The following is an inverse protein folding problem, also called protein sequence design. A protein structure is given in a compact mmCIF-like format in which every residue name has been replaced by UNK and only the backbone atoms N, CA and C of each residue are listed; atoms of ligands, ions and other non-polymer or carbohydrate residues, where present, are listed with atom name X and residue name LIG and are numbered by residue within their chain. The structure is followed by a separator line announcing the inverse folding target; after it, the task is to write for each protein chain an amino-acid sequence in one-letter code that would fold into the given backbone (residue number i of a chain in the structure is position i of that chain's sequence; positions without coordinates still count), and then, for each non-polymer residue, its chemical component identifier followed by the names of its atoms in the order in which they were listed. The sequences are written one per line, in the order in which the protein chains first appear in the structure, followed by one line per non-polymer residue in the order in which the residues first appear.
data_IF_126902397210
#
_entry.id   IF_126902397210
#
_cell.length_a   1.000
_cell.length_b   1.000
_cell.length_c   1.000
_cell.angle_alpha   90.00
_cell.angle_beta   90.00
_cell.angle_gamma   90.00
#
_symmetry.space_group_name_H-M   'P 1'
#
loop_
_entity.id
_entity.type
_entity.pdbx_description
1 polymer ?
#
# COMPACT_ATOMS: atom_id res chain seq x y z
N UNK A 1 -18.94 -5.79 -6.78
CA UNK A 1 -18.04 -5.38 -6.63
C UNK A 1 -17.19 -4.43 -5.47
N UNK A 2 -15.68 -5.02 -4.94
CA UNK A 2 -15.06 -5.00 -4.42
C UNK A 2 -14.23 -3.92 -4.63
N UNK A 3 -13.72 -2.62 -4.76
CA UNK A 3 -12.79 -1.73 -4.61
C UNK A 3 -11.39 -1.89 -3.39
N UNK A 4 -10.02 -2.23 -4.13
CA UNK A 4 -9.35 -2.11 -2.98
C UNK A 4 -8.66 -0.39 -2.55
N UNK A 5 -8.65 -0.51 -1.23
CA UNK A 5 -8.10 0.62 -0.75
C UNK A 5 -7.12 1.47 -1.18
N UNK A 6 -7.68 2.61 -2.09
CA UNK A 6 -6.75 3.62 -3.09
C UNK A 6 -6.55 4.85 -2.63
N UNK A 7 -6.79 5.09 -1.72
CA UNK A 7 -6.05 6.40 -0.55
C UNK A 7 -4.73 6.32 -0.86
N UNK A 8 -3.95 7.65 -0.83
CA UNK A 8 -2.42 7.84 -0.42
C UNK A 8 -2.35 8.57 0.26
N UNK A 9 -1.69 8.18 1.50
CA UNK A 9 -1.11 8.82 2.57
C UNK A 9 0.40 9.30 2.54
N UNK A 10 0.74 10.53 2.83
CA UNK A 10 1.95 10.79 2.66
C UNK A 10 2.04 11.57 4.42
N UNK A 11 3.04 11.36 4.98
CA UNK A 11 3.62 12.15 6.19
C UNK A 11 4.61 13.15 6.14
N UNK A 12 5.05 14.24 6.99
CA UNK A 12 5.33 15.39 6.59
C UNK A 12 5.58 15.90 8.21
N UNK A 13 7.10 15.87 8.77
CA UNK A 13 7.69 16.39 9.83
C UNK A 13 7.06 18.07 9.45
N UNK A 14 6.96 19.07 10.40
CA UNK A 14 6.59 20.44 9.96
C UNK A 14 7.95 21.08 11.00
N UNK A 15 9.12 21.25 10.58
CA UNK A 15 10.33 21.63 11.46
C UNK A 15 10.00 23.09 11.77
N UNK A 16 10.64 23.45 12.96
CA UNK A 16 9.92 24.97 13.67
C UNK A 16 10.77 25.90 12.62
N UNK A 17 11.50 25.54 11.80
CA UNK A 17 11.95 26.55 10.93
C UNK A 17 11.21 27.33 9.60
N UNK A 18 10.13 26.31 9.94
CA UNK A 18 9.19 26.16 8.64
C UNK A 18 9.18 25.42 7.54
N UNK A 19 10.03 24.81 7.64
CA UNK A 19 9.99 23.97 6.55
C UNK A 19 9.01 22.35 6.60
N UNK A 20 8.66 21.72 5.78
CA UNK A 20 7.91 20.50 5.66
C UNK A 20 9.04 19.32 5.25
N UNK A 21 9.52 18.61 6.11
CA UNK A 21 9.96 17.45 5.60
C UNK A 21 9.21 16.32 5.35
N UNK A 22 9.75 15.05 4.19
CA UNK A 22 8.91 14.06 4.25
C UNK A 22 9.13 13.33 5.13
N UNK A 23 8.37 12.15 5.56
CA UNK A 23 8.74 11.01 6.43
C UNK A 23 8.74 10.24 5.37
N UNK A 24 9.66 8.84 4.92
CA UNK A 24 9.68 8.19 4.52
C UNK A 24 9.04 6.82 4.68
N UNK A 25 7.51 6.30 4.44
CA UNK A 25 7.31 5.17 4.51
C UNK A 25 7.17 4.29 3.25
N UNK A 26 7.99 3.05 4.05
CA UNK A 26 7.98 1.59 3.21
C UNK A 26 6.77 1.29 3.73
N UNK A 27 6.27 0.72 2.18
CA UNK A 27 5.02 -0.06 1.34
C UNK A 27 5.61 -1.90 1.23
N UNK A 28 6.87 -2.15 1.46
CA UNK A 28 7.07 -3.68 1.61
C UNK A 28 7.06 -3.91 3.39
N UNK A 29 7.17 -5.33 3.20
CA UNK A 29 7.18 -6.13 4.91
C UNK A 29 6.21 -5.55 5.52
N UNK A 30 5.08 -5.29 5.08
CA UNK A 30 3.51 -5.10 5.48
C UNK A 30 2.47 -6.43 5.31
N UNK A 31 2.86 -7.24 4.68
CA UNK A 31 2.13 -8.48 4.39
C UNK A 31 2.99 -9.72 5.21
N UNK A 32 2.40 -10.52 5.56
CA UNK A 32 2.72 -11.89 6.37
C UNK A 32 3.54 -12.83 5.37
N UNK A 33 4.65 -12.90 5.64
CA UNK A 33 5.89 -13.39 4.98
C UNK A 33 5.34 -14.69 3.82
N UNK A 34 4.21 -15.84 4.61
CA UNK A 34 3.15 -16.75 4.16
C UNK A 34 2.27 -16.70 3.09
N UNK A 35 1.94 -15.09 3.51
CA UNK A 35 0.70 -14.35 2.16
C UNK A 35 2.13 -14.47 0.66
N UNK A 36 2.28 -13.63 0.93
CA UNK A 36 3.63 -13.05 -0.10
C UNK A 36 4.60 -14.32 -1.16
N UNK A 37 4.58 -15.03 0.22
CA UNK A 37 5.90 -16.34 -0.78
C UNK A 37 5.45 -17.64 -0.51
N UNK A 38 4.03 -18.02 -0.23
CA UNK A 38 3.65 -19.09 -0.45
C UNK A 38 1.89 -18.90 -1.32
N UNK A 39 1.19 -18.31 -0.18
CA UNK A 39 -0.38 -18.38 -1.05
C UNK A 39 -0.10 -17.26 -2.66
N UNK A 40 0.33 -16.10 -2.30
CA UNK A 40 0.08 -15.27 -3.70
C UNK A 40 1.09 -15.22 -4.33
N UNK A 41 0.63 -15.87 -6.17
CA UNK A 41 1.77 -15.72 -7.11
C UNK A 41 1.11 -15.40 -8.26
N UNK A 42 2.23 -14.47 -9.03
CA UNK A 42 1.74 -14.01 -10.13
C UNK A 42 1.85 -15.57 -11.05
N UNK A 43 0.69 -15.44 -12.35
CA UNK A 43 0.72 -16.22 -13.65
C UNK A 43 2.02 -16.32 -14.09
N UNK A 44 2.95 -17.32 -14.44
CA UNK A 44 3.40 -17.45 -15.24
C UNK A 44 5.46 -16.96 -14.33
N UNK A 45 5.02 -17.22 -12.98
CA UNK A 45 6.17 -16.01 -12.03
C UNK A 45 6.32 -14.86 -12.10
N UNK A 46 7.39 -14.26 -12.00
CA UNK A 46 8.31 -13.01 -12.16
C UNK A 46 8.35 -12.02 -13.55
N UNK A 47 8.19 -13.57 -14.54
CA UNK A 47 8.39 -12.75 -16.38
C UNK A 47 7.05 -11.77 -16.44
N UNK A 48 6.99 -11.21 -17.84
CA UNK A 48 6.54 -9.97 -18.09
C UNK A 48 5.13 -9.99 -17.64
N UNK A 49 4.64 -9.61 -16.50
CA UNK A 49 3.16 -9.38 -16.05
C UNK A 49 2.17 -9.38 -17.02
N UNK A 50 2.67 -8.05 -17.90
CA UNK A 50 1.27 -7.38 -19.43
C UNK A 50 0.82 -8.89 -19.75
N UNK A 51 2.23 -9.72 -20.41
CA UNK A 51 1.74 -10.81 -20.90
C UNK A 51 1.29 -11.86 -20.30
N UNK A 52 1.88 -12.28 -19.19
CA UNK A 52 0.89 -13.22 -18.83
C UNK A 52 -0.72 -13.13 -17.58
N UNK A 53 -0.57 -11.83 -18.18
CA UNK A 53 -2.36 -11.33 -17.70
C UNK A 53 -3.26 -10.79 -19.38
N UNK A 54 -2.34 -11.45 -20.28
CA UNK A 54 -3.15 -11.34 -21.42
C UNK A 54 -4.65 -12.24 -21.83
N UNK A 55 -5.58 -11.60 -21.92
CA UNK A 55 -7.20 -12.08 -21.79
C UNK A 55 -8.02 -11.73 -20.98
N UNK A 56 -7.14 -10.95 -19.78
CA UNK A 56 -8.18 -11.04 -18.51
C UNK A 56 -8.31 -9.14 -19.12
N UNK A 57 -8.91 -8.94 -17.88
CA UNK A 57 -9.07 -7.41 -17.98
C UNK A 57 -9.50 -7.25 -16.34
N UNK A 58 -9.09 -5.90 -15.92
CA UNK A 58 -9.16 -5.45 -14.86
C UNK A 58 -10.38 -5.13 -14.41
N UNK A 59 -10.58 -5.25 -12.86
CA UNK A 59 -12.20 -5.26 -11.82
C UNK A 59 -12.61 -4.14 -12.40
N UNK A 60 -14.26 -3.77 -12.60
CA UNK A 60 -14.60 -2.32 -13.06
C UNK A 60 -14.28 -1.21 -12.39
N UNK A 61 -14.15 -1.41 -10.65
CA UNK A 61 -13.93 -0.11 -10.33
C UNK A 61 -12.26 0.16 -10.12
N UNK A 62 -11.52 -0.47 -11.00
CA UNK A 62 -10.33 0.12 -10.69
C UNK A 62 -9.55 0.78 -11.86
N UNK A 63 -8.68 1.87 -11.56
CA UNK A 63 -8.16 2.66 -12.22
C UNK A 63 -7.21 2.01 -13.37
N UNK A 64 -6.11 1.21 -12.52
CA UNK A 64 -5.46 0.31 -12.91
C UNK A 64 -5.53 -1.15 -12.87
N UNK A 65 -4.48 -2.28 -14.26
CA UNK A 65 -4.80 -3.96 -14.00
C UNK A 65 -3.80 -3.73 -12.98
N UNK A 66 -4.15 -5.39 -12.08
CA UNK A 66 -3.10 -5.68 -11.14
C UNK A 66 -1.81 -5.89 -11.24
N UNK A 67 -1.21 -5.93 -13.05
CA UNK A 67 -0.02 -5.35 -12.88
C UNK A 67 0.79 -4.37 -13.30
N UNK A 68 0.08 -3.56 -12.95
CA UNK A 68 0.94 -1.97 -12.90
C UNK A 68 0.15 -1.12 -11.71
N UNK A 69 0.10 -2.10 -10.27
CA UNK A 69 0.09 -1.62 -9.22
C UNK A 69 1.14 -1.01 -8.12
N UNK A 70 2.59 -1.49 -8.91
CA UNK A 70 3.58 -0.75 -8.37
C UNK A 70 5.02 -0.78 -9.59
N UNK A 71 5.61 -0.20 -9.56
CA UNK A 71 6.82 0.22 -10.50
C UNK A 71 7.83 -0.97 -9.95
N UNK A 72 7.97 -1.30 -8.68
CA UNK A 72 8.95 -2.67 -8.16
C UNK A 72 8.40 -4.39 -8.36
N UNK A 73 8.96 -4.85 -9.59
CA UNK A 73 8.56 -6.10 -10.37
C UNK A 73 8.17 -7.15 -8.94
N UNK A 74 8.78 -7.31 -7.72
CA UNK A 74 9.09 -7.70 -6.47
C UNK A 74 8.00 -7.44 -5.49
N UNK A 75 7.49 -6.01 -5.93
CA UNK A 75 6.03 -5.95 -5.03
C UNK A 75 4.52 -5.45 -5.88
N UNK A 76 4.31 -5.94 -7.35
CA UNK A 76 4.03 -5.95 -8.57
C UNK A 76 2.85 -7.24 -8.71
N UNK A 77 1.41 -7.03 -9.31
CA UNK A 77 1.03 -7.85 -9.73
C UNK A 77 -0.02 -8.76 -8.25
N UNK A 78 -0.36 -10.31 -8.36
CA UNK A 78 -0.83 -10.12 -6.85
C UNK A 78 -0.33 -10.47 -5.80
N UNK A 79 1.55 -10.55 -5.82
CA UNK A 79 2.46 -10.28 -4.74
C UNK A 79 2.63 -8.96 -4.18
N UNK A 80 1.75 -8.07 -4.78
CA UNK A 80 2.23 -6.48 -4.29
C UNK A 80 1.17 -6.80 -2.55
N UNK A 81 2.13 -6.04 -1.74
CA UNK A 81 1.72 -6.31 -0.55
C UNK A 81 0.49 -5.78 -0.30
N UNK A 82 0.41 -4.28 -0.75
CA UNK A 82 -1.32 -3.28 -0.14
C UNK A 82 -2.14 -4.18 -1.03
N UNK A 83 -2.14 -5.01 -1.79
CA UNK A 83 -3.39 -5.99 -2.16
C UNK A 83 -3.51 -6.84 -1.35
N UNK A 84 -2.14 -8.02 -1.18
CA UNK A 84 -2.56 -9.07 -0.23
C UNK A 84 -3.16 -8.37 1.27
N UNK A 85 -2.91 -7.21 1.94
CA UNK A 85 -3.20 -6.86 2.98
C UNK A 85 -4.70 -6.59 2.73
N UNK A 86 -5.11 -5.58 1.59
CA UNK A 86 -6.71 -5.73 1.37
C UNK A 86 -7.27 -7.07 1.51
N UNK A 87 -6.78 -8.05 0.30
CA UNK A 87 -7.66 -9.20 0.52
C UNK A 87 -7.58 -10.28 1.77
N UNK A 88 -6.90 -10.33 2.67
CA UNK A 88 -7.27 -10.73 4.00
C UNK A 88 -8.58 -10.22 4.43
N UNK A 89 -9.17 -11.13 4.58
CA UNK A 89 -10.54 -10.66 5.32
C UNK A 89 -10.85 -10.11 6.76
N UNK A 90 -11.30 -8.97 7.17
CA UNK A 90 -11.29 -9.04 8.81
C UNK A 90 -12.79 -9.35 8.90
N UNK A 91 -12.43 -10.00 10.47
CA UNK A 91 -13.68 -10.82 11.13
C UNK A 91 -14.58 -10.04 11.55
N UNK A 92 -14.66 -8.36 11.74
CA UNK A 92 -15.55 -7.52 12.24
C UNK A 92 -15.56 -6.05 11.08
N UNK A 93 -17.05 -5.48 11.62
CA UNK A 93 -16.89 -4.45 10.34
C UNK A 93 -16.26 -3.02 10.37
N UNK A 94 -15.96 -3.12 11.38
CA UNK A 94 -15.08 -1.91 11.86
C UNK A 94 -13.17 -2.84 12.30
N UNK A 95 -12.37 -2.50 10.97
CA UNK A 95 -10.96 -3.17 11.19
C UNK A 95 -9.97 -1.90 10.39
N UNK A 96 -8.85 -2.21 11.17
CA UNK A 96 -7.35 -1.57 10.53
C UNK A 96 -6.96 -2.50 9.78
N UNK A 97 -6.19 -2.00 8.54
CA UNK A 97 -5.02 -2.83 7.97
C UNK A 97 -3.81 -1.78 7.88
N UNK A 98 -2.84 -2.94 7.61
CA UNK A 98 -1.48 -2.03 7.65
C UNK A 98 -0.81 -1.69 6.57
N UNK A 99 -0.79 -0.06 6.05
CA UNK A 99 -0.57 0.53 5.21
C UNK A 99 0.58 0.73 5.15
N UNK A 100 1.73 1.34 5.54
CA UNK A 100 3.22 1.54 5.74
C UNK A 100 4.06 1.27 7.13
N UNK A 101 5.00 0.94 7.05
CA UNK A 101 5.90 0.92 8.20
C UNK A 101 7.24 1.93 8.15
N UNK A 102 7.42 2.75 9.44
CA UNK A 102 8.35 3.57 9.20
C UNK A 102 9.48 3.32 10.23
N UNK A 103 10.96 3.15 9.41
CA UNK A 103 11.79 2.28 9.85
C UNK A 103 13.01 3.10 11.04
N UNK A 104 12.71 2.03 11.48
CA UNK A 104 13.56 2.33 12.74
C UNK A 104 15.43 3.02 12.43
N UNK A 105 15.25 4.12 12.74
CA UNK A 105 16.91 4.94 12.55
C UNK A 105 17.88 4.25 13.53
N UNK A 106 18.60 3.86 13.15
CA UNK A 106 20.19 3.18 13.99
C UNK A 106 21.13 4.56 14.59
N UNK A 107 20.52 6.07 14.47
CA UNK A 107 21.23 6.44 15.51
C UNK A 107 20.55 6.72 17.10
N UNK A 108 21.06 7.92 17.72
CA UNK A 108 20.70 8.14 18.96
C UNK A 108 19.34 8.89 19.04
N UNK A 109 19.07 9.48 17.93
CA UNK A 109 17.59 10.42 17.68
C UNK A 109 16.36 9.31 17.32
N UNK A 110 15.34 9.93 18.28
CA UNK A 110 14.44 9.34 17.57
C UNK A 110 14.05 9.30 16.17
N UNK A 111 12.86 8.14 15.45
CA UNK A 111 13.25 8.17 13.99
C UNK A 111 11.73 9.29 13.73
N UNK A 112 10.76 9.26 14.65
CA UNK A 112 9.75 10.28 14.52
C UNK A 112 10.05 11.13 15.85
N UNK A 113 10.72 12.95 15.89
CA UNK A 113 11.03 13.56 16.55
C UNK A 113 9.69 14.51 17.23
N UNK A 114 9.79 14.60 18.47
CA UNK A 114 8.71 15.14 18.75
C UNK A 114 8.06 17.03 17.94
N UNK A 115 6.97 17.19 17.33
CA UNK A 115 6.45 18.41 17.04
C UNK A 115 5.69 18.09 16.07
N UNK A 116 4.92 18.94 15.45
CA UNK A 116 3.68 18.81 14.57
C UNK A 116 4.54 18.27 13.27
N UNK A 117 2.99 17.53 12.95
CA UNK A 117 3.27 16.73 11.60
C UNK A 117 1.79 17.11 10.72
N UNK A 118 2.14 16.97 9.66
CA UNK A 118 0.75 16.74 8.19
C UNK A 118 0.51 15.75 7.80
N UNK A 119 -0.27 15.52 7.95
CA UNK A 119 -0.77 14.00 7.08
C UNK A 119 -1.76 14.67 5.82
N UNK A 120 -1.04 13.98 4.31
CA UNK A 120 -1.39 14.86 3.25
C UNK A 120 -2.38 13.26 3.04
N UNK A 121 -3.91 13.59 2.32
CA UNK A 121 -4.65 12.47 1.82
C UNK A 121 -5.28 12.42 0.73
N UNK A 122 -4.62 12.01 -0.45
CA UNK A 122 -4.91 11.91 -1.98
C UNK A 122 -6.51 10.94 -1.53
N UNK A 123 -7.84 11.54 -1.68
CA UNK A 123 -8.88 11.06 -1.33
C UNK A 123 -9.45 10.28 -2.75
N UNK A 124 -9.49 8.96 -2.70
CA UNK A 124 -10.17 8.29 -3.67
C UNK A 124 -10.80 7.17 -3.93
N UNK A 125 -11.11 6.67 -2.47
CA UNK A 125 -12.37 5.74 -1.81
C UNK A 125 -13.63 6.44 -1.38
N UNK A 126 -14.56 6.65 -1.91
CA UNK A 126 -16.20 7.03 -1.98
C UNK A 126 -16.72 6.00 -0.95
N UNK A 127 -16.89 6.60 0.75
CA UNK A 127 -17.39 5.87 1.76
C UNK A 127 -18.73 6.51 2.09
N UNK A 128 -19.27 7.89 1.89
CA UNK A 128 -20.11 8.34 1.97
C UNK A 128 -21.67 7.68 1.36
N UNK A 129 -21.88 7.11 0.43
CA UNK A 129 -22.59 6.02 0.00
C UNK A 129 -22.89 4.99 0.57
N UNK A 130 -22.39 4.57 2.03
CA UNK A 130 -22.94 3.43 2.53
C UNK A 130 -23.15 3.30 3.90
N UNK A 131 -23.42 4.93 4.43
CA UNK A 131 -24.36 5.63 5.46
C UNK A 131 -25.32 5.66 5.86
#
# INVERSE_FOLDING_TARGET
NAKPLRDTLELFYNDPNGTKVQIPLTATGIAWWTDKHVKFRNPGGNENLPAAFQGTMKPVNWHWPVYELDSDPENNGFINEDFIVWMRTAALPTFRKLYRIIQRKNNMVPTLPRGNYTLEVVYNYPVRSFD
#
